data_IF_830760460389
#
_entry.id   IF_830760460389
#
_cell.length_a   1.000
_cell.length_b   1.000
_cell.length_c   1.000
_cell.angle_alpha   90.00
_cell.angle_beta   90.00
_cell.angle_gamma   90.00
#
_symmetry.space_group_name_H-M   'P 1'
#
loop_
_entity.id
_entity.type
_entity.pdbx_description
1 polymer ?
#
# COMPACT_ATOMS: atom_id res chain seq x y z
N UNK A 1 -28.54 54.43 -9.46
CA UNK A 1 -29.26 55.06 -8.51
C UNK A 1 -29.18 53.90 -7.57
N UNK A 2 -28.59 54.26 -6.50
CA UNK A 2 -29.16 55.14 -4.92
C UNK A 2 -27.82 55.68 -4.85
N UNK A 3 -27.28 57.04 -4.51
CA UNK A 3 -26.56 57.60 -3.85
C UNK A 3 -27.22 58.15 -2.91
N UNK A 4 -26.41 58.68 -1.29
CA UNK A 4 -27.00 59.48 -0.28
C UNK A 4 -27.44 58.44 0.86
N UNK A 5 -26.54 57.47 1.51
CA UNK A 5 -26.89 57.64 2.70
C UNK A 5 -24.98 58.18 3.47
N UNK A 6 -24.17 58.18 3.04
CA UNK A 6 -22.60 58.27 3.61
C UNK A 6 -22.42 59.79 3.79
N UNK A 7 -22.79 60.50 3.76
CA UNK A 7 -23.01 62.22 3.63
C UNK A 7 -23.05 63.25 5.00
N UNK A 8 -23.74 62.12 6.54
CA UNK A 8 -24.43 62.92 7.25
C UNK A 8 -23.77 62.55 8.63
N UNK A 9 -22.90 61.46 8.40
CA UNK A 9 -21.99 61.02 8.82
C UNK A 9 -21.36 61.61 9.80
N UNK A 10 -20.73 62.60 9.08
CA UNK A 10 -19.33 62.45 9.44
C UNK A 10 -19.25 64.10 9.32
N UNK A 11 -20.44 65.31 9.23
CA UNK A 11 -20.55 66.43 9.74
C UNK A 11 -20.76 66.46 11.45
N UNK A 12 -21.13 65.54 12.08
CA UNK A 12 -21.39 65.55 13.39
C UNK A 12 -20.23 65.10 14.20
N UNK A 13 -19.25 64.49 13.48
CA UNK A 13 -17.74 64.36 14.24
C UNK A 13 -17.42 65.69 14.48
N UNK A 14 -17.66 66.39 13.46
CA UNK A 14 -16.32 67.37 13.29
C UNK A 14 -16.91 69.08 13.96
N UNK A 15 -18.03 69.23 14.30
CA UNK A 15 -18.37 69.92 15.10
C UNK A 15 -18.24 69.24 16.48
N UNK A 16 -17.76 68.28 16.75
CA UNK A 16 -17.30 67.88 18.29
C UNK A 16 -15.97 67.63 18.62
N UNK A 17 -15.30 67.84 17.91
CA UNK A 17 -13.76 68.30 18.20
C UNK A 17 -13.46 70.21 18.35
N UNK A 18 -14.51 70.66 17.64
CA UNK A 18 -14.41 72.07 17.96
C UNK A 18 -15.21 72.48 19.28
N UNK A 19 -15.15 71.96 19.94
CA UNK A 19 -16.09 72.23 21.43
C UNK A 19 -14.76 72.31 22.37
N UNK A 20 -14.24 71.23 21.94
CA UNK A 20 -13.28 70.71 23.86
C UNK A 20 -11.72 71.07 23.27
N UNK A 21 -11.74 72.03 21.96
CA UNK A 21 -10.10 72.56 21.85
C UNK A 21 -10.11 73.82 22.84
N UNK A 22 -11.10 74.84 22.91
CA UNK A 22 -11.39 76.04 23.31
C UNK A 22 -11.30 75.63 24.88
N UNK A 23 -11.41 74.68 25.64
CA UNK A 23 -11.62 74.45 27.27
C UNK A 23 -10.23 74.27 27.44
N UNK A 24 -9.44 73.39 26.66
CA UNK A 24 -8.12 73.11 26.76
C UNK A 24 -6.78 74.04 27.02
N UNK A 25 -7.40 75.10 25.91
CA UNK A 25 -6.30 76.61 25.82
C UNK A 25 -6.90 77.13 27.37
N UNK A 26 -7.81 77.60 28.07
CA UNK A 26 -8.42 78.15 29.20
C UNK A 26 -7.70 77.35 30.15
N UNK A 27 -7.27 75.95 30.81
CA UNK A 27 -6.72 75.37 31.69
C UNK A 27 -5.13 75.68 31.83
N UNK A 28 -4.58 75.82 30.38
CA UNK A 28 -3.59 76.23 30.08
C UNK A 28 -2.67 77.41 31.25
N UNK A 29 -3.67 78.01 30.44
CA UNK A 29 -3.12 79.81 30.95
C UNK A 29 -3.52 79.80 32.39
N UNK A 30 -4.75 79.53 33.10
CA UNK A 30 -4.76 79.27 34.35
C UNK A 30 -3.80 78.70 35.10
N UNK A 31 -2.54 77.85 34.74
CA UNK A 31 -1.90 76.78 35.59
C UNK A 31 -0.68 77.37 35.25
N UNK A 32 -0.08 78.34 34.44
CA UNK A 32 0.99 79.09 34.04
C UNK A 32 0.93 80.52 34.99
N UNK A 33 -0.01 80.87 35.13
CA UNK A 33 -0.66 81.77 36.07
C UNK A 33 -0.40 81.51 37.31
N UNK A 34 -0.96 80.26 37.99
CA UNK A 34 -1.04 79.74 39.36
C UNK A 34 0.72 79.45 39.90
N UNK A 35 1.00 78.54 38.75
CA UNK A 35 2.55 78.54 38.96
C UNK A 35 3.79 79.71 39.44
N UNK A 36 3.45 80.51 38.50
CA UNK A 36 3.96 82.05 38.64
C UNK A 36 3.41 82.53 39.85
N UNK A 37 2.50 82.49 40.62
CA UNK A 37 2.20 82.61 42.03
C UNK A 37 2.42 81.80 43.33
N UNK A 38 2.92 80.97 42.77
CA UNK A 38 3.70 79.80 43.88
C UNK A 38 4.85 80.05 44.14
N UNK A 39 5.67 80.22 43.26
CA UNK A 39 7.09 80.81 42.83
C UNK A 39 7.31 81.86 44.19
N UNK A 40 6.50 82.59 44.21
CA UNK A 40 6.88 84.04 44.85
C UNK A 40 6.52 84.09 46.09
N UNK A 41 5.27 83.03 46.50
CA UNK A 41 4.58 83.04 48.06
C UNK A 41 5.83 81.79 49.04
N UNK A 42 6.11 80.83 47.96
CA UNK A 42 7.19 79.66 48.83
C UNK A 42 8.43 80.17 49.33
N UNK A 43 8.85 81.66 48.97
CA UNK A 43 10.41 82.35 49.17
C UNK A 43 9.97 83.24 50.70
N UNK A 44 8.82 83.10 51.13
CA UNK A 44 8.89 84.09 52.50
C UNK A 44 8.13 83.32 53.55
N UNK A 45 8.08 81.83 53.90
CA UNK A 45 8.41 80.98 54.88
C UNK A 45 9.78 80.65 55.43
N UNK A 46 11.07 81.10 54.85
CA UNK A 46 12.41 80.47 55.60
C UNK A 46 12.57 81.81 56.19
N UNK A 47 11.69 81.59 58.21
CA UNK A 47 12.61 81.81 59.17
C UNK A 47 12.07 81.88 59.90
N UNK A 48 11.53 80.71 60.62
CA UNK A 48 11.55 80.63 62.01
C UNK A 48 12.30 79.21 62.39
N UNK A 49 13.07 78.97 62.99
CA UNK A 49 13.70 77.61 63.12
C UNK A 49 13.38 76.01 63.04
N UNK A 50 14.22 75.11 62.90
CA UNK A 50 14.67 74.47 63.46
C UNK A 50 15.56 73.33 62.84
N UNK A 51 16.48 72.86 63.00
CA UNK A 51 17.63 72.54 62.34
C UNK A 51 17.04 70.76 62.25
N UNK A 52 17.11 70.83 60.99
CA UNK A 52 17.03 69.14 60.09
C UNK A 52 17.39 69.69 58.96
N UNK A 53 19.27 69.69 59.02
CA UNK A 53 19.77 68.81 57.75
C UNK A 53 19.09 67.62 57.09
N UNK A 54 19.31 68.05 55.79
CA UNK A 54 18.79 67.12 54.46
C UNK A 54 19.31 66.25 53.98
N UNK A 55 18.33 65.00 54.31
CA UNK A 55 18.72 63.52 54.21
C UNK A 55 18.66 63.58 52.96
N UNK A 56 18.68 64.53 51.71
CA UNK A 56 17.95 63.80 50.51
C UNK A 56 19.82 64.09 49.59
N UNK A 57 20.30 64.27 50.15
CA UNK A 57 22.16 65.04 49.47
C UNK A 57 23.00 63.78 50.29
N UNK A 58 22.37 63.80 51.16
CA UNK A 58 23.36 62.24 51.87
C UNK A 58 23.57 60.52 51.60
N UNK A 59 22.05 60.77 50.71
CA UNK A 59 21.67 59.19 50.53
C UNK A 59 22.42 58.72 48.89
N UNK A 60 22.18 59.65 48.04
CA UNK A 60 23.32 59.29 46.53
C UNK A 60 24.77 59.39 46.65
N UNK A 61 25.53 59.91 47.90
CA UNK A 61 26.77 59.86 48.13
C UNK A 61 26.61 58.94 49.19
N UNK A 62 26.34 58.41 49.76
CA UNK A 62 26.83 57.09 50.64
C UNK A 62 26.46 55.72 49.60
N UNK A 63 25.29 56.02 48.88
CA UNK A 63 25.46 54.72 48.01
C UNK A 63 26.71 54.92 46.37
N UNK A 64 26.65 55.82 46.16
CA UNK A 64 27.70 56.01 45.42
C UNK A 64 29.26 55.51 45.81
N UNK A 65 29.03 56.05 47.40
CA UNK A 65 30.58 55.39 47.98
C UNK A 65 30.76 53.74 48.34
N UNK A 66 29.40 53.34 48.86
CA UNK A 66 29.41 52.13 48.97
C UNK A 66 29.15 51.28 47.67
N UNK A 67 28.79 52.07 46.49
CA UNK A 67 29.00 51.02 45.30
C UNK A 67 30.49 51.22 44.42
N UNK A 68 31.41 52.59 44.95
CA UNK A 68 32.83 51.97 44.33
C UNK A 68 33.20 51.57 45.44
N UNK A 69 33.10 51.26 46.93
CA UNK A 69 33.78 50.39 47.93
C UNK A 69 33.48 49.34 47.52
N UNK A 70 32.20 48.33 46.94
CA UNK A 70 31.83 47.41 46.46
C UNK A 70 32.74 46.78 45.20
N UNK A 71 32.65 47.58 44.00
CA UNK A 71 33.36 47.60 42.76
C UNK A 71 34.69 47.88 43.00
N UNK A 72 35.87 48.35 44.17
CA UNK A 72 36.84 48.18 44.64
C UNK A 72 37.41 46.59 44.88
N UNK A 73 35.86 46.20 46.11
CA UNK A 73 36.04 44.72 46.49
C UNK A 73 35.61 43.50 45.51
N UNK A 74 34.78 43.88 44.49
CA UNK A 74 34.59 43.00 43.34
C UNK A 74 35.97 42.83 42.21
N UNK A 75 36.67 44.05 42.10
CA UNK A 75 38.23 44.24 40.99
C UNK A 75 39.23 43.73 42.13
N UNK A 76 39.43 43.46 43.20
CA UNK A 76 39.75 42.61 43.92
C UNK A 76 39.85 40.91 44.41
N UNK A 77 38.44 41.19 43.99
CA UNK A 77 37.88 39.61 43.90
C UNK A 77 38.50 38.80 42.06
N UNK A 78 38.09 39.90 41.44
CA UNK A 78 38.18 39.42 40.32
C UNK A 78 40.15 39.00 39.74
N UNK A 79 41.42 39.97 41.00
CA UNK A 79 42.25 40.00 40.89
C UNK A 79 42.77 38.91 41.34
N UNK A 80 41.95 38.25 42.36
CA UNK A 80 42.88 36.70 42.96
C UNK A 80 42.23 35.89 42.36
N UNK A 81 40.77 35.86 41.39
CA UNK A 81 40.49 34.95 41.04
C UNK A 81 41.36 34.40 39.91
N UNK A 82 42.05 35.89 39.26
CA UNK A 82 42.73 35.36 37.95
C UNK A 82 44.18 35.10 38.46
N UNK A 83 44.68 35.35 39.96
CA UNK A 83 45.70 35.06 40.59
C UNK A 83 46.01 33.74 40.34
N UNK A 84 44.71 32.77 41.01
CA UNK A 84 44.75 31.32 40.93
C UNK A 84 44.73 30.90 39.70
N UNK A 85 43.99 31.48 38.72
CA UNK A 85 44.22 30.61 37.54
C UNK A 85 45.49 31.16 36.43
N UNK A 86 46.87 32.24 36.51
CA UNK A 86 47.51 32.38 36.23
C UNK A 86 48.83 31.14 37.13
N UNK A 87 48.65 30.54 38.29
CA UNK A 87 49.48 29.26 39.21
C UNK A 87 49.44 28.12 38.39
N UNK A 88 48.09 27.62 37.89
CA UNK A 88 48.27 26.81 36.99
C UNK A 88 48.15 25.17 37.31
N UNK A 89 48.88 25.15 39.05
CA UNK A 89 48.82 24.04 39.66
C UNK A 89 47.51 23.76 40.90
N UNK A 90 46.18 24.59 40.43
CA UNK A 90 45.37 24.49 41.50
C UNK A 90 43.92 23.69 39.88
N UNK A 91 43.56 22.94 40.66
CA UNK A 91 42.88 21.83 40.44
C UNK A 91 41.15 21.59 40.99
N UNK A 92 40.50 21.06 40.63
CA UNK A 92 39.31 21.16 40.94
C UNK A 92 39.45 20.17 42.52
N UNK A 93 40.57 19.48 42.27
CA UNK A 93 40.87 18.79 44.07
C UNK A 93 41.46 19.31 45.04
N UNK A 94 42.50 20.38 44.52
CA UNK A 94 43.29 21.07 45.72
C UNK A 94 42.71 21.50 46.35
N UNK A 95 43.33 21.62 47.60
CA UNK A 95 42.89 22.04 49.21
C UNK A 95 43.54 23.10 49.45
N UNK A 96 42.55 24.13 50.06
CA UNK A 96 43.54 25.55 50.50
C UNK A 96 44.30 25.69 50.86
N UNK A 97 44.93 24.51 51.91
CA UNK A 97 45.64 24.24 52.76
C UNK A 97 47.42 24.50 52.16
N UNK A 98 47.30 23.68 50.92
CA UNK A 98 48.36 23.18 50.18
C UNK A 98 49.06 24.28 49.20
N UNK A 99 48.04 25.64 49.01
CA UNK A 99 48.26 26.50 48.10
C UNK A 99 48.40 27.59 49.18
N UNK A 100 47.52 28.10 50.28
CA UNK A 100 47.39 29.40 50.99
C UNK A 100 49.17 29.86 51.05
N UNK A 101 50.01 29.24 51.42
CA UNK A 101 51.38 29.82 52.04
C UNK A 101 51.92 30.01 50.65
N UNK A 102 51.89 29.89 49.08
CA UNK A 102 52.64 29.66 48.20
C UNK A 102 52.02 31.20 47.69
N UNK A 103 50.94 31.45 48.01
CA UNK A 103 50.29 32.86 47.10
C UNK A 103 50.86 34.10 48.12
N UNK A 104 51.07 33.66 49.56
CA UNK A 104 51.18 34.70 50.48
C UNK A 104 52.00 36.29 50.19
N UNK A 105 53.05 36.02 48.72
CA UNK A 105 53.72 37.07 48.26
C UNK A 105 53.08 38.16 47.39
N UNK A 106 52.10 37.46 46.72
CA UNK A 106 51.22 37.89 45.80
C UNK A 106 50.41 38.98 46.00
N UNK A 107 51.06 40.08 45.53
CA UNK A 107 50.28 41.94 45.80
C UNK A 107 49.05 41.57 45.84
N UNK A 108 48.35 40.84 44.92
CA UNK A 108 46.38 40.27 44.66
C UNK A 108 45.95 39.64 45.54
N UNK A 109 46.88 38.65 46.82
CA UNK A 109 46.64 38.09 47.44
C UNK A 109 46.13 38.90 49.04
N UNK A 110 47.31 39.62 49.38
CA UNK A 110 47.32 40.80 50.13
C UNK A 110 46.22 41.80 49.90
N UNK A 111 45.69 42.54 48.99
CA UNK A 111 44.78 42.88 48.50
C UNK A 111 43.02 42.49 49.04
N UNK A 112 43.02 41.21 49.33
CA UNK A 112 41.95 40.41 50.12
C UNK A 112 41.80 39.93 51.39
N UNK A 113 40.49 40.82 52.13
CA UNK A 113 40.97 39.80 53.62
C UNK A 113 40.56 39.04 54.20
N UNK A 114 41.55 37.96 55.39
CA UNK A 114 42.10 37.01 55.71
C UNK A 114 41.00 36.14 55.51
N UNK A 115 39.17 36.74 56.24
CA UNK A 115 38.40 35.76 56.28
C UNK A 115 37.79 35.34 54.82
N UNK A 116 37.94 36.50 53.96
CA UNK A 116 37.18 36.26 52.34
C UNK A 116 37.81 35.25 51.49
N UNK A 117 39.53 34.89 52.27
CA UNK A 117 40.50 34.04 50.89
C UNK A 117 40.22 32.71 50.61
N UNK A 118 39.46 31.81 51.87
CA UNK A 118 39.34 30.88 51.76
C UNK A 118 37.96 30.82 50.90
N UNK A 119 36.97 30.95 51.50
CA UNK A 119 35.58 31.52 50.93
C UNK A 119 35.99 31.72 49.07
N UNK A 120 36.69 32.75 48.75
CA UNK A 120 36.59 33.05 47.32
C UNK A 120 37.48 31.54 46.82
N UNK A 121 38.92 31.15 47.59
CA UNK A 121 39.15 29.60 46.94
C UNK A 121 38.45 28.63 46.16
N UNK A 122 37.01 28.53 47.52
CA UNK A 122 36.31 27.30 47.36
C UNK A 122 35.30 27.94 46.15
N UNK A 123 35.03 28.90 46.31
CA UNK A 123 33.95 29.77 45.24
C UNK A 123 34.73 29.15 43.76
N UNK A 124 36.42 30.03 43.48
CA UNK A 124 36.88 29.31 42.72
C UNK A 124 36.84 28.21 42.18
N UNK A 125 37.21 26.69 43.06
CA UNK A 125 37.13 25.55 42.80
C UNK A 125 35.64 25.03 42.70
N UNK A 126 34.76 25.25 43.46
CA UNK A 126 33.39 25.42 42.73
C UNK A 126 33.01 26.08 41.13
N UNK A 127 33.34 26.73 40.34
CA UNK A 127 33.27 27.43 39.17
C UNK A 127 34.46 26.43 38.46
N UNK A 128 35.57 25.68 38.81
CA UNK A 128 36.02 25.03 38.33
C UNK A 128 35.47 23.42 38.19
N UNK A 129 34.70 22.86 38.80
CA UNK A 129 33.89 21.60 39.15
C UNK A 129 32.90 21.73 38.13
N UNK A 130 31.72 23.49 38.48
CA UNK A 130 30.53 23.57 37.46
C UNK A 130 31.31 23.37 36.28
N UNK A 131 32.01 24.04 35.43
CA UNK A 131 32.73 24.24 34.38
C UNK A 131 33.30 22.36 33.60
N UNK A 132 33.76 21.87 34.45
CA UNK A 132 33.63 20.39 34.06
C UNK A 132 32.33 20.11 33.88
N UNK A 133 31.87 19.66 34.49
CA UNK A 133 29.90 19.38 34.97
C UNK A 133 29.48 19.84 33.67
N UNK A 134 29.27 21.04 33.49
CA UNK A 134 28.82 21.62 31.95
C UNK A 134 29.57 20.86 30.56
N UNK A 135 30.52 21.37 30.55
CA UNK A 135 31.47 19.89 29.74
C UNK A 135 31.31 18.36 29.53
N UNK A 136 31.12 18.04 30.28
CA UNK A 136 30.62 16.24 30.69
C UNK A 136 29.07 16.44 29.86
N UNK A 137 28.24 17.29 30.65
CA UNK A 137 26.75 17.33 29.84
C UNK A 137 26.56 17.80 28.58
N UNK A 138 27.39 18.60 28.36
CA UNK A 138 27.78 19.11 26.73
C UNK A 138 27.83 18.13 25.77
N UNK A 139 28.96 17.38 26.48
CA UNK A 139 29.71 16.09 25.57
C UNK A 139 28.78 14.67 25.89
N UNK A 140 27.94 14.28 26.68
CA UNK A 140 26.78 13.58 26.92
C UNK A 140 25.63 13.83 25.98
N UNK A 141 25.23 15.15 25.87
CA UNK A 141 23.91 15.45 24.80
C UNK A 141 24.85 15.11 23.70
N UNK A 142 25.55 15.60 23.30
CA UNK A 142 26.44 15.06 21.81
C UNK A 142 26.46 14.28 21.64
N UNK A 143 27.09 13.32 22.13
CA UNK A 143 27.18 11.94 22.17
C UNK A 143 25.44 11.33 21.99
N UNK A 144 24.59 11.35 22.83
CA UNK A 144 23.40 11.55 22.54
C UNK A 144 22.75 11.50 21.35
N UNK A 145 22.85 13.20 20.85
CA UNK A 145 22.33 12.98 19.68
C UNK A 145 22.67 12.45 18.42
N UNK A 146 24.76 12.11 18.51
CA UNK A 146 24.91 11.24 17.71
C UNK A 146 24.68 10.10 17.71
N UNK A 147 24.05 9.22 18.68
CA UNK A 147 23.58 8.07 18.87
C UNK A 147 22.08 7.92 18.45
N UNK A 148 21.75 8.82 18.30
CA UNK A 148 20.23 9.12 17.44
C UNK A 148 19.97 9.37 16.37
N UNK A 149 21.30 10.43 15.85
CA UNK A 149 21.27 9.92 14.21
C UNK A 149 21.86 8.67 13.82
N UNK A 150 22.91 7.85 14.54
CA UNK A 150 23.00 6.56 13.94
C UNK A 150 22.31 5.71 14.11
N UNK A 151 21.24 6.06 15.26
CA UNK A 151 19.96 4.65 15.16
C UNK A 151 19.37 4.98 13.72
N UNK A 152 18.49 6.11 13.55
CA UNK A 152 17.96 6.80 12.67
C UNK A 152 18.40 6.24 11.02
N UNK A 153 20.16 6.19 11.04
CA UNK A 153 20.31 5.38 9.94
C UNK A 153 20.60 4.66 9.75
N UNK A 154 20.44 3.33 10.85
CA UNK A 154 20.27 2.28 10.77
C UNK A 154 19.18 1.65 10.24
N UNK A 155 17.89 2.13 11.06
CA UNK A 155 16.81 1.85 10.92
C UNK A 155 16.48 2.35 9.37
N UNK A 156 16.71 3.67 8.80
CA UNK A 156 16.62 4.01 6.78
C UNK A 156 16.83 2.83 6.32
N UNK A 157 18.21 2.49 6.76
CA UNK A 157 19.25 1.27 6.45
C UNK A 157 18.65 -0.15 6.28
N UNK A 158 17.53 -0.55 7.36
CA UNK A 158 17.01 -1.51 7.18
C UNK A 158 15.79 -1.34 6.38
N UNK A 159 15.48 -0.25 6.76
CA UNK A 159 13.86 -0.22 5.87
C UNK A 159 13.95 0.12 4.29
N UNK A 160 15.33 0.39 3.88
CA UNK A 160 15.79 0.12 2.78
C UNK A 160 16.61 -1.10 2.19
N UNK A 161 16.56 -1.94 2.65
CA UNK A 161 17.08 -3.30 2.22
C UNK A 161 15.56 -4.24 2.25
N UNK A 162 14.67 -3.85 3.16
CA UNK A 162 13.47 -4.33 3.37
C UNK A 162 12.57 -4.32 1.99
N UNK A 163 12.73 -2.61 1.42
CA UNK A 163 11.73 -2.37 -0.06
C UNK A 163 13.08 -2.56 -0.81
N UNK A 164 14.21 -3.06 -0.77
CA UNK A 164 14.94 -3.56 -1.98
C UNK A 164 15.00 -5.23 -1.76
N UNK A 165 14.41 -5.78 -1.09
CA UNK A 165 14.22 -7.14 -0.75
C UNK A 165 12.59 -7.69 -1.48
N UNK A 166 11.82 -6.47 -1.06
CA UNK A 166 10.49 -6.44 -1.74
C UNK A 166 10.42 -6.39 -3.32
N UNK A 167 11.23 -4.84 -3.82
CA UNK A 167 11.21 -4.96 -5.16
C UNK A 167 11.82 -6.17 -5.72
N UNK A 168 13.04 -6.90 -5.30
CA UNK A 168 13.70 -8.22 -6.07
C UNK A 168 12.54 -9.22 -6.26
N UNK A 169 11.69 -9.63 -4.84
CA UNK A 169 10.93 -10.52 -5.39
C UNK A 169 9.43 -10.39 -6.22
N UNK A 170 9.37 -8.73 -6.19
CA UNK A 170 8.03 -8.44 -7.47
C UNK A 170 8.90 -8.75 -9.06
N UNK A 171 10.38 -7.92 -8.98
CA UNK A 171 11.17 -8.63 -10.27
C UNK A 171 11.16 -9.69 -10.90
N UNK A 172 11.51 -10.69 -9.95
CA UNK A 172 11.54 -12.14 -9.84
C UNK A 172 9.96 -12.74 -10.31
N UNK A 173 9.10 -12.32 -9.87
CA UNK A 173 7.58 -12.90 -10.30
C UNK A 173 7.49 -12.12 -11.54
N UNK A 174 7.87 -10.98 -12.01
CA UNK A 174 7.20 -10.32 -13.61
C UNK A 174 8.66 -11.21 -14.57
N UNK A 175 9.25 -11.36 -14.07
CA UNK A 175 10.64 -12.43 -15.16
C UNK A 175 9.96 -13.55 -15.31
N UNK A 176 9.59 -14.27 -14.57
CA UNK A 176 9.20 -15.85 -14.35
C UNK A 176 7.88 -15.75 -15.34
N UNK A 177 7.20 -14.60 -14.66
CA UNK A 177 5.50 -14.29 -15.62
C UNK A 177 5.72 -14.08 -16.83
N UNK A 178 6.88 -13.23 -17.61
CA UNK A 178 7.35 -13.15 -19.19
C UNK A 178 7.46 -14.22 -19.68
N UNK A 179 8.38 -14.89 -18.61
CA UNK A 179 8.97 -16.34 -19.14
C UNK A 179 8.05 -17.53 -19.67
N UNK A 180 6.93 -17.54 -18.92
CA UNK A 180 6.10 -18.04 -18.82
C UNK A 180 5.26 -17.84 -20.08
N UNK A 181 4.47 -16.16 -20.32
CA UNK A 181 4.15 -16.00 -21.39
C UNK A 181 5.10 -16.69 -22.68
N UNK A 182 6.44 -16.16 -22.84
CA UNK A 182 6.92 -16.19 -23.66
C UNK A 182 7.05 -17.89 -24.06
N UNK A 183 7.05 -18.64 -23.29
CA UNK A 183 7.53 -20.07 -23.87
C UNK A 183 6.07 -20.41 -24.30
N UNK A 184 4.57 -20.11 -23.50
CA UNK A 184 2.94 -20.36 -23.94
C UNK A 184 3.29 -19.65 -25.34
N UNK A 185 3.77 -18.72 -26.15
CA UNK A 185 3.95 -18.11 -27.57
C UNK A 185 4.37 -18.88 -28.25
N UNK A 186 5.65 -19.40 -28.24
CA UNK A 186 6.51 -20.64 -28.52
C UNK A 186 5.66 -22.18 -28.94
N UNK A 187 4.93 -22.41 -27.67
CA UNK A 187 4.41 -23.35 -27.87
C UNK A 187 3.24 -23.24 -28.98
N UNK A 188 2.47 -22.07 -28.81
CA UNK A 188 1.53 -21.94 -29.63
C UNK A 188 1.94 -21.73 -31.58
N UNK A 189 2.78 -21.46 -31.66
CA UNK A 189 3.84 -21.01 -33.01
C UNK A 189 4.37 -22.28 -33.38
N UNK A 190 4.76 -23.34 -32.69
CA UNK A 190 5.15 -24.37 -32.73
C UNK A 190 4.46 -25.88 -32.52
N UNK A 191 3.85 -25.37 -32.13
CA UNK A 191 2.77 -27.04 -31.26
C UNK A 191 1.44 -26.13 -32.11
N UNK A 192 1.07 -26.10 -33.10
CA UNK A 192 0.06 -25.73 -33.65
C UNK A 192 -0.93 -27.09 -33.32
N UNK A 193 -2.31 -26.95 -33.74
CA UNK A 193 -3.38 -27.75 -34.00
C UNK A 193 -2.96 -28.79 -35.28
N UNK A 194 -2.97 -29.53 -35.24
CA UNK A 194 -2.65 -30.21 -36.84
C UNK A 194 -3.62 -29.80 -37.67
N UNK A 195 -3.91 -28.53 -38.28
CA UNK A 195 -4.59 -28.20 -39.66
C UNK A 195 -4.26 -29.67 -40.51
N UNK A 196 -5.47 -30.30 -40.55
CA UNK A 196 -5.52 -31.68 -41.21
C UNK A 196 -5.20 -30.70 -42.54
N UNK A 197 -4.45 -30.65 -42.73
CA UNK A 197 -3.50 -30.33 -44.40
C UNK A 197 -3.23 -31.57 -44.87
N UNK A 198 -4.88 -31.48 -46.15
CA UNK A 198 -4.95 -32.29 -47.14
C UNK A 198 -4.99 -33.59 -47.45
N UNK A 199 -4.14 -33.90 -46.65
CA UNK A 199 -3.38 -35.51 -47.10
C UNK A 199 -4.85 -36.52 -47.25
N UNK A 200 -5.91 -36.13 -46.78
CA UNK A 200 -7.60 -37.19 -46.70
C UNK A 200 -8.08 -36.62 -48.18
N UNK A 201 -7.93 -35.68 -48.63
CA UNK A 201 -8.71 -34.92 -50.18
C UNK A 201 -8.15 -35.85 -51.09
N UNK A 202 -7.01 -36.45 -51.09
CA UNK A 202 -6.53 -37.06 -52.55
C UNK A 202 -5.95 -38.12 -52.44
N UNK A 203 -6.75 -38.77 -51.42
CA UNK A 203 -6.57 -40.16 -51.29
C UNK A 203 -8.01 -40.76 -52.11
N UNK A 204 -9.79 -39.93 -51.51
CA UNK A 204 -10.56 -40.12 -51.84
C UNK A 204 -10.88 -40.15 -53.53
N UNK A 205 -10.04 -40.17 -54.43
CA UNK A 205 -10.36 -39.76 -56.03
C UNK A 205 -9.63 -40.58 -56.47
N UNK A 206 -9.26 -41.67 -56.03
CA UNK A 206 -8.94 -42.93 -56.76
C UNK A 206 -9.54 -43.82 -56.36
N UNK A 207 -10.67 -44.18 -56.98
CA UNK A 207 -11.80 -44.95 -57.06
C UNK A 207 -12.34 -45.60 -56.17
N UNK A 208 -13.38 -45.48 -55.78
CA UNK A 208 -14.71 -46.06 -56.04
C UNK A 208 -15.14 -47.25 -54.89
N UNK A 209 -14.80 -47.71 -54.09
CA UNK A 209 -14.45 -48.54 -53.16
C UNK A 209 -14.13 -48.47 -51.73
N UNK A 210 -14.90 -47.80 -50.98
CA UNK A 210 -15.10 -47.39 -49.89
C UNK A 210 -14.81 -48.90 -48.77
N UNK A 211 -13.60 -49.56 -48.59
CA UNK A 211 -12.99 -50.10 -47.88
C UNK A 211 -12.91 -50.07 -46.53
N UNK A 212 -13.92 -50.50 -45.68
CA UNK A 212 -14.17 -50.21 -44.32
C UNK A 212 -13.00 -51.23 -43.39
N UNK A 213 -11.84 -50.60 -43.57
CA UNK A 213 -10.44 -49.99 -43.17
C UNK A 213 -10.43 -49.68 -41.28
N UNK A 214 -11.36 -49.22 -41.38
CA UNK A 214 -11.47 -48.42 -39.85
C UNK A 214 -11.77 -49.03 -38.96
N UNK A 215 -11.64 -50.55 -38.45
CA UNK A 215 -12.10 -51.50 -37.27
C UNK A 215 -11.04 -52.54 -37.31
N UNK A 216 -9.84 -52.37 -37.67
CA UNK A 216 -8.80 -53.01 -37.22
C UNK A 216 -8.41 -52.61 -35.94
N UNK A 217 -8.81 -53.53 -34.48
CA UNK A 217 -8.73 -53.72 -33.24
C UNK A 217 -7.25 -53.78 -33.15
N UNK A 218 -6.42 -52.64 -33.23
CA UNK A 218 -4.74 -52.42 -33.27
C UNK A 218 -4.38 -52.38 -31.84
N UNK A 219 -4.35 -53.55 -30.51
CA UNK A 219 -3.95 -53.58 -29.40
C UNK A 219 -3.14 -54.60 -29.39
N UNK A 220 -2.20 -54.77 -29.84
CA UNK A 220 -0.86 -55.57 -28.82
C UNK A 220 0.43 -55.83 -29.50
N UNK A 221 0.73 -56.31 -31.10
CA UNK A 221 1.92 -56.54 -31.18
C UNK A 221 1.98 -55.95 -32.32
N UNK A 222 2.74 -55.41 -32.61
CA UNK A 222 3.60 -54.33 -34.18
C UNK A 222 5.05 -55.75 -33.88
N UNK A 223 4.80 -56.67 -34.81
CA UNK A 223 6.22 -57.44 -35.32
C UNK A 223 6.38 -56.96 -36.82
N UNK A 224 8.29 -56.79 -36.72
CA UNK A 224 8.67 -56.42 -37.70
C UNK A 224 8.23 -56.91 -39.04
N UNK A 225 7.80 -56.25 -40.28
CA UNK A 225 7.83 -57.08 -41.62
C UNK A 225 8.44 -55.82 -42.29
N UNK A 226 10.12 -56.52 -42.84
CA UNK A 226 10.94 -56.47 -43.89
C UNK A 226 10.07 -56.16 -45.52
N UNK A 227 9.91 -55.40 -46.13
CA UNK A 227 9.51 -54.73 -47.30
C UNK A 227 8.62 -53.57 -47.10
N UNK A 228 8.82 -52.64 -47.72
CA UNK A 228 8.80 -51.78 -47.92
C UNK A 228 7.03 -51.12 -48.49
N UNK A 229 6.25 -50.60 -47.28
CA UNK A 229 5.42 -49.83 -47.50
C UNK A 229 4.69 -48.98 -46.43
N UNK A 230 4.71 -47.87 -46.94
CA UNK A 230 4.99 -46.32 -45.82
C UNK A 230 3.43 -46.44 -44.94
N UNK A 231 4.38 -46.14 -43.67
CA UNK A 231 3.82 -46.05 -42.40
C UNK A 231 2.87 -45.25 -42.65
N UNK A 232 1.25 -45.39 -42.52
CA UNK A 232 0.24 -44.08 -42.32
C UNK A 232 0.65 -43.68 -40.84
N UNK A 233 1.40 -42.52 -40.34
CA UNK A 233 1.06 -42.21 -38.84
C UNK A 233 -0.16 -41.30 -39.10
N UNK A 234 -1.16 -42.12 -38.44
CA UNK A 234 -2.60 -41.38 -38.12
C UNK A 234 -1.63 -41.32 -36.14
N UNK A 235 -0.67 -39.78 -36.82
CA UNK A 235 -0.17 -39.18 -35.63
C UNK A 235 -0.98 -38.07 -35.40
N UNK A 236 -2.03 -38.53 -34.34
CA UNK A 236 -2.83 -38.25 -33.68
C UNK A 236 -2.58 -38.76 -32.03
N UNK A 237 -1.07 -39.39 -32.51
CA UNK A 237 -0.30 -39.61 -30.97
C UNK A 237 -0.44 -38.12 -30.79
N UNK A 238 -0.83 -37.99 -29.57
CA UNK A 238 -0.44 -36.72 -28.72
C UNK A 238 0.70 -36.32 -28.99
N UNK A 239 1.35 -35.11 -28.72
CA UNK A 239 2.88 -35.11 -29.96
C UNK A 239 3.66 -34.90 -28.13
N UNK A 240 4.27 -35.46 -28.08
CA UNK A 240 5.25 -36.23 -27.08
C UNK A 240 6.49 -35.02 -27.18
N UNK A 241 6.62 -35.20 -25.35
CA UNK A 241 7.43 -34.19 -24.81
C UNK A 241 8.90 -34.38 -25.40
N UNK A 242 9.00 -35.81 -25.48
CA UNK A 242 10.68 -35.94 -26.10
C UNK A 242 10.66 -35.97 -27.49
N UNK A 243 9.71 -36.01 -28.02
CA UNK A 243 9.57 -35.24 -29.78
C UNK A 243 9.62 -34.17 -30.01
N UNK A 244 8.93 -33.41 -28.99
CA UNK A 244 8.69 -31.45 -29.21
C UNK A 244 9.79 -30.59 -28.62
N UNK A 245 10.59 -31.23 -27.22
CA UNK A 245 11.82 -30.56 -26.42
C UNK A 245 12.72 -30.42 -27.90
N UNK A 246 13.48 -31.42 -28.30
CA UNK A 246 14.44 -30.70 -28.92
C UNK A 246 13.94 -29.62 -30.38
N UNK A 247 12.58 -29.50 -30.52
CA UNK A 247 12.65 -28.52 -31.48
C UNK A 247 12.18 -27.33 -31.27
N UNK A 248 11.86 -26.91 -29.58
CA UNK A 248 11.43 -25.90 -28.79
C UNK A 248 12.71 -25.20 -28.22
N UNK A 249 13.49 -26.30 -28.09
CA UNK A 249 15.41 -25.41 -27.62
C UNK A 249 15.72 -25.57 -29.10
N UNK A 250 15.69 -25.36 -30.25
CA UNK A 250 15.99 -24.89 -31.33
C UNK A 250 15.39 -23.36 -31.47
N UNK A 251 14.70 -22.74 -30.59
CA UNK A 251 14.37 -21.31 -30.47
C UNK A 251 15.01 -20.24 -30.68
N UNK A 252 14.88 -19.76 -31.81
CA UNK A 252 16.10 -18.87 -32.08
C UNK A 252 16.36 -17.61 -30.87
N UNK A 253 15.23 -17.33 -30.16
CA UNK A 253 14.53 -16.44 -29.22
C UNK A 253 15.45 -17.18 -27.94
N UNK A 254 15.65 -18.26 -27.80
CA UNK A 254 15.76 -18.91 -27.06
C UNK A 254 15.03 -19.13 -25.31
N UNK A 255 13.76 -19.14 -25.61
CA UNK A 255 12.20 -19.21 -24.98
C UNK A 255 12.47 -20.33 -24.50
N UNK A 256 12.98 -21.84 -24.64
CA UNK A 256 13.26 -22.64 -24.20
C UNK A 256 14.24 -22.73 -23.37
N UNK A 257 14.91 -22.11 -23.46
CA UNK A 257 16.40 -21.95 -22.43
C UNK A 257 16.60 -20.82 -21.16
N UNK A 258 15.51 -20.24 -21.56
CA UNK A 258 15.51 -19.23 -20.52
C UNK A 258 15.83 -20.01 -18.63
N UNK A 259 16.43 -19.32 -17.94
CA UNK A 259 17.03 -19.57 -16.93
C UNK A 259 15.87 -19.03 -15.37
N UNK A 260 15.06 -18.26 -15.90
CA UNK A 260 14.05 -18.44 -15.16
C UNK A 260 12.47 -19.14 -14.71
N UNK A 261 12.50 -20.29 -15.69
CA UNK A 261 11.54 -21.30 -16.13
C UNK A 261 12.64 -22.94 -15.78
N UNK A 262 12.27 -23.38 -14.67
CA UNK A 262 13.34 -24.92 -14.67
C UNK A 262 13.05 -25.91 -15.61
N UNK A 263 13.69 -27.03 -15.62
CA UNK A 263 12.98 -27.65 -17.16
C UNK A 263 11.51 -28.75 -16.84
N UNK A 264 11.19 -28.82 -15.50
CA UNK A 264 9.62 -29.33 -14.81
C UNK A 264 8.81 -28.24 -15.17
N UNK A 265 8.75 -26.89 -14.62
CA UNK A 265 7.90 -25.91 -15.72
C UNK A 265 7.39 -25.81 -16.98
N UNK A 266 8.56 -25.53 -17.80
CA UNK A 266 8.28 -26.14 -19.27
C UNK A 266 7.56 -27.14 -19.77
N UNK A 267 7.82 -28.20 -19.26
CA UNK A 267 7.01 -29.98 -19.56
C UNK A 267 5.87 -29.51 -19.16
N UNK A 268 5.59 -28.79 -17.86
CA UNK A 268 4.57 -28.36 -16.89
C UNK A 268 3.34 -27.80 -18.10
N UNK A 269 3.85 -26.83 -18.79
CA UNK A 269 3.32 -25.41 -19.66
C UNK A 269 3.07 -26.51 -21.11
N UNK A 270 4.20 -26.99 -21.02
CA UNK A 270 3.99 -28.04 -22.90
C UNK A 270 2.53 -29.04 -22.29
N UNK A 271 2.66 -29.66 -21.43
CA UNK A 271 1.37 -30.63 -21.02
C UNK A 271 0.14 -29.99 -20.99
N UNK A 272 0.22 -28.74 -20.14
CA UNK A 272 -1.05 -27.88 -20.49
C UNK A 272 -1.63 -27.04 -21.56
N UNK A 273 -0.83 -26.64 -22.66
CA UNK A 273 -0.71 -26.35 -23.95
C UNK A 273 -1.84 -27.50 -24.68
N UNK A 274 -1.23 -29.40 -24.38
CA UNK A 274 -1.65 -30.18 -25.42
C UNK A 274 -3.22 -30.45 -24.60
N UNK A 275 -3.09 -30.48 -23.33
CA UNK A 275 -4.37 -30.62 -22.87
C UNK A 275 -5.52 -29.27 -23.27
N UNK A 276 -5.37 -28.11 -23.41
CA UNK A 276 -6.54 -27.08 -23.63
C UNK A 276 -6.32 -27.24 -25.43
N UNK A 277 -5.12 -27.55 -26.11
CA UNK A 277 -6.04 -28.00 -27.95
C UNK A 277 -6.94 -29.09 -27.73
N UNK A 278 -6.64 -30.30 -27.08
CA UNK A 278 -7.20 -31.15 -26.61
C UNK A 278 -9.13 -30.89 -26.43
N UNK A 279 -9.09 -30.26 -25.17
CA UNK A 279 -10.02 -29.39 -25.30
C UNK A 279 -10.63 -28.29 -25.31
N UNK A 280 -10.08 -27.82 -26.58
CA UNK A 280 -10.87 -26.87 -27.67
C UNK A 280 -11.25 -28.19 -28.75
N UNK A 281 -10.82 -29.23 -29.28
CA UNK A 281 -11.25 -29.86 -30.21
C UNK A 281 -12.77 -30.88 -29.67
N UNK A 282 -12.58 -30.71 -28.18
CA UNK A 282 -13.67 -31.37 -27.64
C UNK A 282 -14.60 -30.51 -27.59
N UNK A 283 -14.35 -29.24 -27.69
CA UNK A 283 -15.75 -28.40 -27.26
C UNK A 283 -15.85 -28.55 -28.59
N UNK A 284 -15.52 -28.01 -30.01
CA UNK A 284 -16.07 -27.73 -31.17
C UNK A 284 -16.87 -29.14 -31.99
N UNK A 285 -15.79 -30.57 -31.29
CA UNK A 285 -17.06 -31.95 -31.75
C UNK A 285 -18.23 -31.48 -30.92
N UNK A 286 -18.38 -30.67 -29.11
CA UNK A 286 -19.62 -31.15 -28.96
C UNK A 286 -20.76 -29.86 -29.53
N UNK A 287 -19.99 -29.07 -29.89
CA UNK A 287 -21.14 -27.81 -30.72
C UNK A 287 -21.67 -28.68 -31.77
N UNK A 288 -20.97 -29.34 -32.43
CA UNK A 288 -21.28 -30.46 -33.71
C UNK A 288 -22.27 -30.99 -33.33
N UNK A 289 -22.19 -31.70 -32.14
CA UNK A 289 -23.16 -32.85 -31.85
C UNK A 289 -24.48 -31.80 -31.66
N UNK A 290 -24.67 -30.82 -30.41
CA UNK A 290 -25.82 -30.07 -30.74
C UNK A 290 -26.24 -29.72 -31.85
N UNK A 291 -25.78 -29.47 -32.87
CA UNK A 291 -26.12 -28.65 -34.14
C UNK A 291 -26.85 -30.01 -35.01
N UNK A 292 -26.31 -30.93 -34.35
CA UNK A 292 -26.68 -32.54 -35.39
C UNK A 292 -27.57 -33.33 -34.60
N UNK A 293 -27.87 -33.29 -33.56
CA UNK A 293 -28.47 -34.21 -32.56
C UNK A 293 -29.64 -33.09 -31.93
N UNK A 294 -30.25 -32.44 -32.96
CA UNK A 294 -31.47 -31.72 -32.44
C UNK A 294 -32.69 -32.81 -31.66
N UNK A 295 -33.50 -31.97 -30.93
CA UNK A 295 -34.92 -32.81 -30.80
C UNK A 295 -35.49 -33.36 -31.35
N UNK A 296 -35.51 -33.12 -32.91
CA UNK A 296 -36.43 -33.55 -33.88
C UNK A 296 -35.38 -34.66 -34.39
N UNK A 297 -34.57 -35.10 -35.07
CA UNK A 297 -32.63 -35.59 -35.09
C UNK A 297 -33.38 -36.70 -34.03
N UNK A 298 -33.98 -36.51 -32.95
CA UNK A 298 -33.74 -37.38 -31.70
C UNK A 298 -35.23 -38.04 -31.85
N UNK A 299 -36.48 -37.86 -32.38
CA UNK A 299 -37.49 -38.68 -32.58
C UNK A 299 -37.62 -39.44 -33.49
N UNK A 300 -36.56 -39.34 -34.44
CA UNK A 300 -36.87 -40.06 -35.80
C UNK A 300 -35.99 -41.54 -35.38
N UNK A 301 -36.91 -42.53 -35.44
CA UNK A 301 -36.04 -43.87 -35.12
C UNK A 301 -36.13 -44.26 -36.71
N UNK A 302 -34.94 -45.15 -36.64
CA UNK A 302 -35.05 -46.10 -37.64
C UNK A 302 -36.03 -47.38 -37.49
N UNK A 303 -35.88 -48.11 -38.34
CA UNK A 303 -36.75 -49.75 -38.61
C UNK A 303 -36.86 -50.20 -37.63
N UNK A 304 -35.36 -50.34 -36.86
CA UNK A 304 -35.22 -51.08 -35.31
C UNK A 304 -35.50 -50.60 -34.60
N UNK A 305 -36.14 -49.14 -34.46
CA UNK A 305 -36.17 -48.58 -33.27
C UNK A 305 -35.30 -47.90 -32.65
N UNK A 306 -34.25 -47.30 -32.80
CA UNK A 306 -33.10 -46.90 -32.79
C UNK A 306 -33.03 -45.50 -33.16
N UNK A 307 -32.76 -44.29 -32.12
CA UNK A 307 -32.63 -42.90 -32.36
C UNK A 307 -30.79 -42.93 -32.67
N UNK A 308 -30.63 -41.61 -33.10
CA UNK A 308 -29.11 -40.81 -33.29
C UNK A 308 -29.04 -40.62 -31.42
N UNK A 309 -29.84 -40.56 -30.84
CA UNK A 309 -29.10 -40.39 -29.30
C UNK A 309 -28.67 -42.13 -28.65
N UNK A 310 -29.58 -42.58 -28.97
CA UNK A 310 -29.19 -44.53 -28.15
C UNK A 310 -28.19 -45.25 -29.57
N UNK A 311 -27.81 -45.41 -30.62
CA UNK A 311 -26.97 -45.62 -31.21
C UNK A 311 -25.75 -44.43 -31.96
N UNK A 312 -24.56 -45.23 -31.76
CA UNK A 312 -23.43 -44.59 -31.81
C UNK A 312 -23.14 -44.60 -33.60
N UNK A 313 -23.84 -45.90 -34.35
CA UNK A 313 -23.74 -46.34 -35.62
C UNK A 313 -24.47 -44.79 -36.61
N UNK A 314 -25.56 -44.93 -36.00
CA UNK A 314 -26.59 -43.88 -36.46
C UNK A 314 -26.42 -42.81 -36.17
N UNK A 315 -25.91 -41.92 -34.90
CA UNK A 315 -24.85 -40.98 -34.93
C UNK A 315 -24.20 -40.38 -35.99
N UNK A 316 -23.28 -41.45 -35.83
CA UNK A 316 -21.85 -41.66 -37.06
C UNK A 316 -22.32 -41.09 -38.30
N UNK A 317 -23.35 -42.02 -38.70
CA UNK A 317 -23.51 -41.24 -40.23
C UNK A 317 -23.90 -40.16 -40.89
N UNK A 318 -24.44 -39.11 -39.96
CA UNK A 318 -24.59 -37.78 -39.62
C UNK A 318 -22.92 -36.83 -39.36
N UNK A 319 -22.01 -36.99 -38.49
CA UNK A 319 -21.37 -36.46 -38.11
C UNK A 319 -19.79 -36.59 -38.81
N UNK A 320 -19.66 -38.32 -39.93
CA UNK A 320 -18.87 -38.52 -40.74
C UNK A 320 -18.10 -37.23 -41.65
N UNK A 321 -18.83 -36.42 -41.99
CA UNK A 321 -18.90 -35.30 -43.32
C UNK A 321 -18.12 -34.28 -42.66
N UNK A 322 -18.28 -33.82 -41.30
CA UNK A 322 -18.14 -32.74 -40.63
C UNK A 322 -16.64 -32.91 -40.20
N UNK A 323 -16.11 -31.81 -40.51
CA UNK A 323 -14.59 -31.23 -40.18
C UNK A 323 -14.02 -31.20 -38.92
N UNK A 324 -15.20 -30.96 -37.60
CA UNK A 324 -14.64 -31.26 -36.05
C UNK A 324 -14.94 -32.36 -35.69
N UNK A 325 -15.51 -33.54 -36.15
CA UNK A 325 -15.34 -35.31 -36.26
C UNK A 325 -14.41 -35.29 -36.58
N UNK A 326 -13.94 -34.94 -37.87
CA UNK A 326 -12.32 -35.83 -38.53
C UNK A 326 -11.41 -35.10 -37.50
N UNK A 327 -11.32 -33.73 -37.45
CA UNK A 327 -10.21 -32.82 -35.78
C UNK A 327 -10.44 -33.85 -34.70
N UNK A 328 -11.39 -34.49 -34.10
CA UNK A 328 -11.58 -35.28 -32.83
C UNK A 328 -10.63 -36.72 -32.86
N UNK A 329 -9.71 -36.99 -31.93
CA UNK A 329 -9.10 -38.38 -31.68
C UNK A 329 -10.05 -39.76 -31.48
N UNK A 330 -10.03 -40.49 -32.82
CA UNK A 330 -11.04 -41.25 -32.82
C UNK A 330 -11.17 -42.12 -31.25
N UNK A 331 -10.32 -42.55 -30.64
CA UNK A 331 -10.15 -43.44 -29.06
C UNK A 331 -11.48 -42.31 -28.31
N UNK A 332 -11.74 -40.93 -28.73
CA UNK A 332 -12.38 -39.88 -27.56
C UNK A 332 -13.73 -39.74 -28.42
N UNK A 333 -14.02 -40.17 -29.51
CA UNK A 333 -15.58 -39.93 -30.34
C UNK A 333 -16.62 -40.64 -29.84
N UNK A 334 -16.55 -41.50 -29.74
CA UNK A 334 -17.97 -42.70 -28.85
C UNK A 334 -18.09 -41.74 -27.73
N UNK A 335 -16.90 -41.74 -26.42
CA UNK A 335 -17.02 -41.32 -25.25
C UNK A 335 -17.59 -40.12 -24.99
N UNK A 336 -17.39 -39.12 -25.87
CA UNK A 336 -17.70 -37.90 -25.70
C UNK A 336 -19.03 -37.65 -26.57
N UNK A 337 -19.39 -38.41 -27.35
CA UNK A 337 -20.63 -38.45 -28.20
C UNK A 337 -21.92 -39.21 -26.63
N UNK A 338 -21.36 -40.20 -26.08
CA UNK A 338 -22.07 -41.48 -24.90
C UNK A 338 -22.65 -40.29 -23.79
N UNK A 339 -21.81 -39.54 -23.43
CA UNK A 339 -22.15 -38.67 -22.41
C UNK A 339 -22.97 -37.51 -22.74
N UNK A 340 -23.11 -36.82 -24.07
CA UNK A 340 -23.70 -35.78 -24.38
C UNK A 340 -24.91 -36.77 -24.94
N UNK A 341 -24.97 -37.66 -25.70
CA UNK A 341 -25.96 -38.46 -25.57
C UNK A 341 -26.94 -38.78 -24.13
N UNK A 342 -26.41 -38.83 -23.05
CA UNK A 342 -27.10 -39.58 -21.72
C UNK A 342 -27.39 -37.81 -21.25
N UNK A 343 -26.25 -37.02 -21.54
CA UNK A 343 -27.27 -35.76 -21.01
C UNK A 343 -27.84 -35.38 -21.50
N UNK A 344 -28.65 -35.24 -23.04
CA UNK A 344 -29.54 -35.08 -23.43
C UNK A 344 -30.89 -35.83 -23.31
N UNK A 345 -30.92 -37.54 -22.90
CA UNK A 345 -31.60 -38.18 -22.48
C UNK A 345 -32.25 -37.96 -21.18
N UNK A 346 -31.14 -37.27 -20.65
CA UNK A 346 -31.71 -36.84 -18.97
C UNK A 346 -32.54 -35.70 -19.15
N UNK A 347 -32.65 -34.64 -20.31
CA UNK A 347 -32.92 -33.61 -20.06
C UNK A 347 -34.39 -33.79 -20.84
N UNK A 348 -34.47 -34.71 -21.68
CA UNK A 348 -36.04 -35.05 -22.29
C UNK A 348 -36.74 -35.73 -21.09
N UNK A 349 -36.01 -36.62 -20.26
CA UNK A 349 -36.83 -37.01 -19.16
C UNK A 349 -37.26 -35.62 -18.27
N UNK A 350 -36.31 -35.43 -17.71
CA UNK A 350 -36.80 -34.05 -17.36
C UNK A 350 -37.90 -32.76 -17.19
N UNK A 351 -37.61 -32.77 -18.88
CA UNK A 351 -38.91 -31.88 -19.62
C UNK A 351 -40.36 -32.65 -19.67
N UNK A 352 -40.31 -33.90 -19.49
CA UNK A 352 -41.53 -35.03 -19.71
C UNK A 352 -42.17 -34.97 -18.18
N UNK A 353 -41.36 -35.44 -17.14
CA UNK A 353 -41.46 -35.19 -15.82
C UNK A 353 -41.74 -33.80 -15.38
N UNK A 354 -41.48 -32.89 -15.57
CA UNK A 354 -42.50 -31.37 -15.14
C UNK A 354 -43.80 -31.52 -16.18
N UNK A 355 -43.44 -31.85 -17.61
CA UNK A 355 -45.14 -31.14 -18.26
C UNK A 355 -45.70 -32.52 -17.63
N UNK A 356 -45.97 -33.30 -16.97
CA UNK A 356 -46.70 -34.49 -16.12
C UNK A 356 -47.23 -33.91 -15.01
N UNK A 357 -46.27 -33.63 -14.32
CA UNK A 357 -46.68 -32.59 -13.17
C UNK A 357 -47.27 -31.38 -12.90
N UNK A 358 -46.92 -30.56 -14.10
CA UNK A 358 -47.75 -29.63 -14.28
C UNK A 358 -49.46 -29.85 -14.63
N UNK A 359 -49.16 -31.17 -15.85
CA UNK A 359 -50.80 -31.40 -15.66
C UNK A 359 -51.27 -32.08 -15.09
N UNK A 360 -50.76 -32.66 -13.59
CA UNK A 360 -51.60 -33.21 -12.60
C UNK A 360 -52.01 -32.55 -11.78
N UNK A 361 -51.12 -31.16 -11.66
CA UNK A 361 -51.00 -29.77 -10.65
C UNK A 361 -52.75 -29.41 -11.15
N UNK A 362 -52.98 -28.95 -12.76
CA UNK A 362 -53.94 -28.50 -13.22
C UNK A 362 -54.90 -29.18 -12.91
N UNK A 363 -55.09 -30.34 -13.48
CA UNK A 363 -56.28 -31.33 -13.09
C UNK A 363 -56.87 -31.49 -11.40
N UNK A 364 -55.74 -31.15 -10.69
CA UNK A 364 -56.44 -31.03 -8.97
C UNK A 364 -56.95 -29.45 -8.75
N UNK A 365 -56.73 -28.33 -9.58
CA UNK A 365 -57.56 -27.10 -9.68
C UNK A 365 -59.53 -26.92 -9.87
N UNK A 366 -59.29 -27.90 -11.25
CA UNK A 366 -60.09 -27.69 -12.07
C UNK A 366 -61.18 -29.12 -11.43
N UNK A 367 -61.17 -29.42 -10.21
CA UNK A 367 -62.08 -30.45 -9.26
C UNK A 367 -62.75 -29.75 -8.14
N UNK A 368 -62.33 -28.86 -7.53
CA UNK A 368 -63.23 -28.02 -6.94
C UNK A 368 -63.84 -26.80 -7.09
N UNK A 369 -65.09 -26.93 -7.56
CA UNK A 369 -65.74 -26.01 -7.80
C UNK A 369 -67.00 -26.63 -8.35
N UNK A 370 -68.17 -26.87 -7.30
CA UNK A 370 -69.37 -27.06 -7.03
C UNK A 370 -70.06 -27.54 -6.12
N UNK A 371 -70.90 -26.51 -5.26
CA UNK A 371 -71.90 -26.55 -4.55
C UNK A 371 -71.43 -26.25 -3.00
N UNK A 372 -72.10 -24.78 -2.75
CA UNK A 372 -73.46 -24.91 -1.66
C UNK A 372 -73.14 -23.88 -1.06
N UNK A 373 -74.25 -22.69 -1.07
CA UNK A 373 -74.27 -21.24 -0.37
C UNK A 373 -74.44 -21.46 0.96
N UNK A 374 -74.38 -20.19 1.90
CA UNK A 374 -74.14 -20.13 3.21
C UNK A 374 -75.51 -18.71 3.52
N UNK A 375 -76.61 -19.45 4.39
CA UNK A 375 -77.46 -18.58 5.08
C UNK A 375 -78.06 -18.90 6.20
N UNK A 376 -77.89 -17.54 7.18
CA UNK A 376 -78.73 -17.52 8.21
C UNK A 376 -77.54 -17.22 10.02
N UNK A 377 -76.95 -16.14 9.80
CA UNK A 377 -77.53 -15.27 10.83
C UNK A 377 -77.18 -15.07 12.09
N UNK A 378 -76.27 -14.56 12.85
CA UNK A 378 -76.07 -13.61 14.05
C UNK A 378 -76.63 -14.68 15.83
N UNK A 379 -75.06 -14.53 16.20
CA UNK A 379 -75.08 -13.53 17.24
C UNK A 379 -73.96 -14.01 18.03
N UNK A 380 -73.05 -13.08 18.41
CA UNK A 380 -72.46 -12.21 19.83
C UNK A 380 -72.24 -12.95 21.18
N UNK A 381 -71.00 -12.54 21.25
CA UNK A 381 -70.90 -12.10 22.76
C UNK A 381 -70.54 -13.12 23.88
N UNK A 382 -68.94 -13.65 24.24
CA UNK A 382 -69.01 -13.45 25.53
C UNK A 382 -67.70 -13.66 25.85
N UNK A 383 -67.03 -12.71 26.64
CA UNK A 383 -65.73 -12.64 27.57
C UNK A 383 -65.10 -13.94 28.08
N UNK A 384 -64.05 -14.40 28.76
CA UNK A 384 -63.05 -13.96 29.58
C UNK A 384 -61.84 -14.00 29.76
#
# INVERSE_FOLDING_TARGET
MINLEHSTSIELEIQFLRSTCVCLFALKFLWISLSALCSSVCHAIELVGHGFYPVSRVLPLKRAAEEKAQAIRAAAVSSFKSMLRDKGDITRSTRWSRVKDSLRNDPRYKCVKHEDREILFNEYISELKAAEEEVEREAKSKKEEQDKLKERERELRKRKEREEQEMERVRLKVRRKEAVSSYQALLVETIKDPQVVSYYSNVLNLDGLAMDVCDMKLNSEAQMFSGGMLVWPNKLVLVSWTESKPKLEKDPQARATNSDLDPSDLEKLFREHIKMLHERRAHEFRALLSEVLTAEAATQETEDGKTVLTSWSTAKRLLRSDTRYIKMPRKDRESVWRRYSEEMLRKQKLAQDQTEEKHTEVKGRNSVDSGRFPSGSRRAHERR
#
